data_IF_774395134575
#
_entry.id   IF_774395134575
#
_cell.length_a   1.000
_cell.length_b   1.000
_cell.length_c   1.000
_cell.angle_alpha   90.00
_cell.angle_beta   90.00
_cell.angle_gamma   90.00
#
_symmetry.space_group_name_H-M   'P 1'
#
loop_
_entity.id
_entity.type
_entity.pdbx_description
1 polymer ?
#
# COMPACT_ATOMS: atom_id res chain seq x y z
N UNK A 1 0.72 22.53 -6.07
CA UNK A 1 0.55 21.59 -6.61
C UNK A 1 1.70 20.59 -6.79
N UNK A 2 1.61 19.83 -5.79
CA UNK A 2 3.11 19.14 -6.27
C UNK A 2 3.29 17.48 -6.77
N UNK A 3 1.98 17.27 -7.43
CA UNK A 3 1.89 15.81 -8.03
C UNK A 3 3.24 15.91 -9.41
N UNK A 4 4.15 14.89 -9.30
CA UNK A 4 4.85 14.74 -10.53
C UNK A 4 5.04 13.42 -11.07
N UNK A 5 4.13 12.47 -11.45
CA UNK A 5 3.95 11.22 -12.04
C UNK A 5 5.09 10.24 -11.70
N UNK A 6 6.74 10.86 -12.37
CA UNK A 6 8.23 10.33 -11.83
C UNK A 6 8.13 10.44 -10.39
N UNK A 7 8.08 11.32 -9.82
CA UNK A 7 8.28 11.34 -8.31
C UNK A 7 7.55 10.30 -7.48
N UNK A 8 6.00 9.81 -8.23
CA UNK A 8 5.38 9.06 -7.72
C UNK A 8 6.12 7.62 -7.74
N UNK A 9 6.15 7.16 -9.14
CA UNK A 9 6.52 5.72 -9.75
C UNK A 9 8.01 5.98 -8.81
N UNK A 10 8.82 6.65 -8.25
CA UNK A 10 9.96 6.32 -7.90
C UNK A 10 9.89 5.68 -6.59
N UNK A 11 8.73 6.20 -5.49
CA UNK A 11 8.51 5.34 -4.24
C UNK A 11 7.89 4.22 -4.57
N UNK A 12 6.90 4.16 -5.66
CA UNK A 12 6.25 2.94 -6.08
C UNK A 12 6.90 1.73 -6.48
N UNK A 13 8.10 2.39 -6.97
CA UNK A 13 9.34 1.15 -7.56
C UNK A 13 9.85 0.51 -6.17
N UNK A 14 9.95 1.53 -5.37
CA UNK A 14 10.90 0.95 -4.30
C UNK A 14 11.08 0.69 -3.11
N UNK A 15 9.12 0.01 -2.89
CA UNK A 15 8.50 -0.28 -1.78
C UNK A 15 8.64 -1.73 -1.76
N UNK A 16 8.61 -2.58 -2.85
CA UNK A 16 9.05 -4.02 -2.82
C UNK A 16 9.83 -4.44 -2.44
N UNK A 17 11.16 -3.69 -2.75
CA UNK A 17 12.28 -4.14 -1.96
C UNK A 17 12.94 -3.26 -1.11
N UNK A 18 11.95 -2.27 -0.38
CA UNK A 18 12.36 -2.17 1.19
C UNK A 18 11.40 -3.13 1.71
N UNK A 19 10.21 -3.63 1.44
CA UNK A 19 9.93 -4.41 2.44
C UNK A 19 10.37 -5.75 2.37
N UNK A 20 11.11 -6.08 1.23
CA UNK A 20 11.45 -7.56 1.51
C UNK A 20 12.84 -7.27 2.18
N UNK A 21 14.22 -5.92 1.89
CA UNK A 21 15.44 -5.96 2.32
C UNK A 21 15.32 -5.73 4.57
N UNK A 22 13.80 -5.24 4.93
CA UNK A 22 13.37 -5.14 5.94
C UNK A 22 12.97 -6.51 6.85
N UNK A 23 11.89 -7.42 5.95
CA UNK A 23 11.84 -8.40 6.59
C UNK A 23 11.73 -9.26 6.35
N UNK A 24 12.23 -9.83 5.11
CA UNK A 24 13.09 -11.11 4.91
C UNK A 24 13.83 -11.57 5.92
N UNK A 25 14.14 -13.38 6.52
CA UNK A 25 14.79 -13.56 7.25
C UNK A 25 14.66 -13.48 8.74
N UNK A 26 13.56 -12.14 9.11
CA UNK A 26 12.85 -12.27 10.24
C UNK A 26 12.09 -13.10 10.92
N UNK A 27 12.55 -13.65 12.44
CA UNK A 27 12.04 -14.18 13.03
C UNK A 27 10.65 -14.46 13.27
N UNK A 28 9.90 -15.37 13.03
CA UNK A 28 8.38 -15.52 13.46
C UNK A 28 7.72 -14.53 14.11
N UNK A 29 8.79 -14.07 15.31
CA UNK A 29 7.86 -13.55 16.58
C UNK A 29 8.14 -12.12 16.37
N UNK A 30 8.97 -11.48 15.50
CA UNK A 30 8.89 -10.06 14.65
C UNK A 30 8.01 -10.44 13.67
N UNK A 31 7.52 -10.95 12.89
CA UNK A 31 6.31 -11.19 11.67
C UNK A 31 5.06 -11.26 12.02
N UNK A 32 4.48 -12.08 13.35
CA UNK A 32 3.52 -12.45 14.35
C UNK A 32 2.87 -11.04 15.39
N UNK A 33 3.78 -10.13 15.73
CA UNK A 33 3.78 -9.19 16.31
C UNK A 33 3.21 -8.27 15.72
N UNK A 34 1.82 -7.34 16.69
CA UNK A 34 1.28 -6.35 15.91
C UNK A 34 0.86 -5.44 16.94
N UNK A 35 0.11 -3.70 17.08
CA UNK A 35 0.05 -3.29 17.96
C UNK A 35 -0.75 -2.95 19.00
N UNK A 36 -0.99 -4.19 19.36
CA UNK A 36 -2.82 -4.30 19.90
C UNK A 36 -3.71 -5.12 19.09
N UNK A 37 -4.74 -5.69 19.97
CA UNK A 37 -5.96 -6.22 19.26
C UNK A 37 -6.65 -5.46 18.16
N UNK A 38 -7.15 -6.25 17.28
CA UNK A 38 -7.65 -5.89 16.16
C UNK A 38 -7.01 -5.07 15.35
N UNK A 39 -5.52 -5.15 15.62
CA UNK A 39 -4.77 -4.82 14.72
C UNK A 39 -4.02 -5.77 13.65
N UNK A 40 -2.97 -5.24 12.53
CA UNK A 40 -2.48 -6.18 11.83
C UNK A 40 -0.82 -6.35 12.13
N UNK A 41 -0.70 -7.96 11.54
CA UNK A 41 0.54 -7.90 11.85
C UNK A 41 1.50 -7.42 10.31
N UNK A 42 2.83 -7.78 10.60
CA UNK A 42 3.45 -7.40 8.94
C UNK A 42 3.20 -7.89 7.57
N UNK A 43 2.79 -9.60 8.30
CA UNK A 43 2.41 -10.27 6.83
C UNK A 43 1.32 -10.33 6.48
N UNK A 44 0.30 -9.70 7.24
CA UNK A 44 -1.75 -8.91 7.15
C UNK A 44 -1.60 -7.60 6.36
N UNK A 45 0.13 -6.69 6.33
CA UNK A 45 -0.22 -5.88 5.74
C UNK A 45 0.44 -5.60 4.07
N UNK A 46 1.16 -7.22 4.01
CA UNK A 46 1.93 -7.48 2.72
C UNK A 46 1.05 -8.08 2.19
N UNK A 47 0.07 -8.71 2.59
CA UNK A 47 -1.48 -9.43 1.83
C UNK A 47 -2.00 -8.10 1.39
N UNK A 48 -2.47 -7.20 2.23
CA UNK A 48 -3.32 -5.81 1.83
C UNK A 48 -2.61 -5.32 0.94
N UNK A 49 -1.01 -5.32 0.50
CA UNK A 49 -0.42 -4.25 -0.35
C UNK A 49 -0.48 -5.36 -1.74
N UNK A 50 -0.56 -6.66 -1.49
CA UNK A 50 -0.83 -7.45 -2.64
C UNK A 50 -2.20 -7.31 -2.87
N UNK A 51 -3.37 -7.47 -2.41
CA UNK A 51 -4.98 -6.79 -2.55
C UNK A 51 -5.16 -5.86 -3.46
N UNK A 52 -4.57 -4.50 -2.80
CA UNK A 52 -4.32 -3.04 -3.20
C UNK A 52 -3.90 -3.51 -4.75
N UNK A 53 -2.61 -3.73 -5.14
CA UNK A 53 -1.90 -3.90 -6.60
C UNK A 53 -2.98 -5.00 -7.23
N UNK A 54 -3.68 -5.55 -7.01
CA UNK A 54 -4.42 -6.40 -7.72
C UNK A 54 -5.77 -5.69 -7.99
N UNK A 55 -6.53 -5.17 -7.15
CA UNK A 55 -7.91 -4.56 -7.46
C UNK A 55 -8.15 -3.38 -7.10
N UNK A 56 -7.57 -2.13 -6.41
CA UNK A 56 -7.61 -1.41 -6.38
C UNK A 56 -7.36 -0.13 -7.41
N UNK A 57 -5.79 0.18 -7.80
CA UNK A 57 -4.92 0.83 -8.20
C UNK A 57 -5.33 0.96 -9.91
N UNK A 58 -4.55 -0.03 -10.96
CA UNK A 58 -4.86 -0.12 -11.87
C UNK A 58 -5.88 0.11 -12.22
N UNK A 59 -7.24 -0.80 -11.43
CA UNK A 59 -8.67 -1.15 -11.93
C UNK A 59 -9.51 0.01 -11.85
N UNK A 60 -9.05 1.00 -10.42
CA UNK A 60 -9.43 2.52 -10.69
C UNK A 60 -9.38 2.95 -11.44
N UNK A 61 -8.36 3.65 -11.89
CA UNK A 61 -7.51 4.16 -12.49
C UNK A 61 -7.97 4.22 -14.01
N UNK A 62 -7.79 2.68 -14.69
CA UNK A 62 -8.29 2.29 -15.68
C UNK A 62 -9.95 2.48 -16.13
N UNK A 63 -10.47 2.18 -14.85
CA UNK A 63 -12.56 2.81 -14.62
C UNK A 63 -12.53 4.01 -14.89
N UNK A 64 -11.82 5.16 -13.97
CA UNK A 64 -11.56 6.90 -14.42
C UNK A 64 -11.05 6.76 -15.78
N UNK A 65 -10.85 6.28 -16.81
CA UNK A 65 -9.73 6.73 -17.99
C UNK A 65 -11.37 6.52 -18.60
N UNK A 66 -12.21 5.41 -18.78
CA UNK A 66 -12.69 5.00 -19.48
C UNK A 66 -14.30 5.58 -19.48
N UNK A 67 -14.80 5.35 -18.00
CA UNK A 67 -16.45 5.77 -17.40
C UNK A 67 -16.50 7.18 -17.22
N UNK A 68 -15.28 7.95 -16.77
CA UNK A 68 -15.22 9.00 -15.72
C UNK A 68 -16.02 9.42 -15.05
N UNK A 69 -16.60 10.30 -15.14
CA UNK A 69 -17.36 10.37 -13.62
C UNK A 69 -19.16 10.19 -13.35
N UNK A 70 -19.32 9.76 -14.64
CA UNK A 70 -21.23 9.67 -14.85
C UNK A 70 -21.52 8.22 -13.98
N UNK A 71 -20.12 7.26 -13.46
CA UNK A 71 -20.41 6.35 -12.89
C UNK A 71 -19.72 6.33 -12.03
N UNK A 72 -19.91 5.56 -10.76
CA UNK A 72 -19.39 4.93 -9.43
C UNK A 72 -18.08 3.94 -9.87
N UNK A 73 -17.34 4.14 -9.81
CA UNK A 73 -16.42 2.68 -9.78
C UNK A 73 -16.55 1.92 -8.34
N UNK A 74 -16.40 0.22 -9.36
CA UNK A 74 -16.66 -0.78 -7.68
C UNK A 74 -16.02 -0.07 -6.54
N UNK A 75 -17.06 -0.77 -4.74
CA UNK A 75 -16.11 -0.73 -3.67
C UNK A 75 -15.45 -1.97 -4.00
N UNK A 76 -14.11 -1.08 -2.67
CA UNK A 76 -13.20 -2.14 -2.61
C UNK A 76 -13.33 -2.09 -1.01
N UNK A 77 -13.02 -4.18 -1.09
CA UNK A 77 -12.95 -4.27 0.24
C UNK A 77 -11.51 -4.09 0.90
N UNK A 78 -11.49 -3.40 1.45
CA UNK A 78 -10.31 -3.36 2.10
C UNK A 78 -9.39 -4.06 3.22
N UNK A 79 -10.49 -5.28 3.83
CA UNK A 79 -10.17 -6.32 4.78
C UNK A 79 -10.17 -7.42 3.90
N UNK A 80 -10.47 -7.47 2.44
CA UNK A 80 -10.40 -8.73 2.04
C UNK A 80 -9.58 -9.77 2.19
N UNK A 81 -8.34 -9.65 2.06
CA UNK A 81 -7.00 -10.27 2.53
C UNK A 81 -7.32 -11.04 3.94
N UNK A 82 -7.82 -10.50 4.69
CA UNK A 82 -7.86 -11.44 5.98
C UNK A 82 -8.56 -12.59 5.87
N UNK A 83 -9.53 -12.31 4.90
CA UNK A 83 -10.13 -13.73 4.62
C UNK A 83 -9.64 -14.51 4.32
N UNK A 84 -8.76 -14.42 3.22
CA UNK A 84 -7.34 -14.99 2.19
C UNK A 84 -6.46 -15.82 2.73
N UNK A 85 -7.00 -16.97 3.95
CA UNK A 85 -6.31 -17.38 4.66
C UNK A 85 -5.16 -18.53 2.98
N UNK A 86 -4.04 -18.10 2.69
CA UNK A 86 -3.41 -18.78 1.83
C UNK A 86 -2.23 -19.31 2.56
N UNK A 87 -1.61 -20.84 2.72
CA UNK A 87 -0.15 -20.89 3.68
C UNK A 87 0.95 -20.29 3.27
N UNK A 88 0.99 -19.22 2.50
CA UNK A 88 1.83 -18.51 1.80
C UNK A 88 3.13 -18.03 3.06
N UNK A 89 4.73 -18.52 2.62
CA UNK A 89 5.50 -17.71 3.21
C UNK A 89 5.54 -16.67 3.30
N UNK A 90 6.03 -15.01 3.90
CA UNK A 90 6.55 -14.16 3.87
C UNK A 90 7.20 -13.53 2.63
N UNK A 91 8.29 -14.72 2.45
CA UNK A 91 9.19 -14.37 1.31
C UNK A 91 7.90 -14.60 -0.12
N UNK A 92 7.16 -15.76 -0.34
CA UNK A 92 6.46 -15.56 -1.42
C UNK A 92 5.09 -14.71 -1.61
N UNK A 93 5.05 -13.88 0.14
CA UNK A 93 4.07 -12.55 -0.48
C UNK A 93 4.99 -11.97 -0.83
N UNK A 94 6.33 -11.53 -0.27
CA UNK A 94 6.97 -10.38 -1.21
C UNK A 94 7.25 -10.61 -2.53
N UNK A 95 7.41 -11.69 -3.08
CA UNK A 95 8.03 -11.96 -4.23
C UNK A 95 6.79 -11.59 -5.50
N UNK A 96 5.46 -11.94 -5.04
CA UNK A 96 4.11 -11.73 -5.42
C UNK A 96 3.58 -9.96 -5.39
N UNK A 97 3.87 -9.67 -4.52
CA UNK A 97 3.98 -8.43 -4.54
C UNK A 97 5.28 -7.12 -5.38
N UNK A 98 5.98 -7.71 -5.44
CA UNK A 98 6.89 -7.28 -6.59
C UNK A 98 6.79 -7.61 -7.80
N UNK A 99 6.59 -8.82 -7.63
CA UNK A 99 6.00 -9.19 -9.74
C UNK A 99 4.61 -8.50 -9.94
N UNK A 100 3.88 -8.02 -9.37
CA UNK A 100 2.51 -7.27 -9.33
C UNK A 100 2.49 -5.75 -9.08
N UNK A 101 3.41 -5.63 -8.70
CA UNK A 101 4.33 -3.80 -8.73
C UNK A 101 4.94 -3.62 -9.74
N UNK A 102 5.45 -4.85 -10.26
CA UNK A 102 6.53 -4.62 -11.66
C UNK A 102 5.55 -4.59 -12.75
N UNK A 103 4.84 -5.09 -12.89
CA UNK A 103 3.44 -5.64 -13.71
C UNK A 103 2.65 -4.20 -14.10
N UNK A 104 1.69 -3.54 -12.26
CA UNK A 104 1.17 -2.31 -12.34
C UNK A 104 2.26 -1.22 -13.17
N UNK A 105 3.10 -0.93 -13.01
CA UNK A 105 4.04 0.08 -13.41
C UNK A 105 3.94 0.16 -14.73
N UNK A 106 4.57 -0.97 -14.73
CA UNK A 106 4.97 -1.02 -16.43
C UNK A 106 3.29 -1.20 -17.12
N UNK A 107 2.47 -1.41 -16.58
CA UNK A 107 1.20 -0.94 -17.33
C UNK A 107 0.80 0.71 -17.05
N UNK A 108 1.08 1.04 -16.07
CA UNK A 108 0.84 2.77 -15.76
C UNK A 108 1.80 3.61 -17.26
N UNK A 109 2.85 3.32 -17.15
CA UNK A 109 4.05 3.82 -17.89
C UNK A 109 3.10 3.42 -19.33
N UNK A 110 2.49 2.03 -19.66
CA UNK A 110 2.03 2.25 -20.83
C UNK A 110 0.66 2.59 -21.08
N UNK A 111 -0.07 4.01 -20.74
CA UNK A 111 -1.16 4.23 -20.57
C UNK A 111 -0.89 4.94 -21.68
N UNK A 112 -1.62 5.04 -22.90
CA UNK A 112 -1.52 6.21 -23.70
C UNK A 112 -1.80 7.83 -23.22
N UNK A 113 -1.66 8.84 -23.78
CA UNK A 113 -1.63 10.25 -23.07
C UNK A 113 -2.37 10.21 -21.44
N UNK A 114 -1.67 9.64 -20.83
CA UNK A 114 -2.36 9.59 -19.13
C UNK A 114 -1.77 11.23 -18.44
N UNK A 115 -0.50 11.95 -19.07
CA UNK A 115 -0.45 12.76 -18.75
C UNK A 115 -0.94 14.12 -19.29
N UNK A 116 -1.71 13.63 -20.13
CA UNK A 116 -2.73 14.82 -20.52
C UNK A 116 -4.60 14.68 -19.88
N UNK A 117 -4.40 13.53 -18.71
CA UNK A 117 -5.68 13.15 -18.29
C UNK A 117 -5.58 12.79 -16.32
N UNK A 118 -4.52 13.49 -15.95
CA UNK A 118 -4.30 13.77 -14.43
C UNK A 118 -5.63 14.72 -13.90
N UNK A 119 -6.20 15.25 -14.35
CA UNK A 119 -7.55 16.15 -14.29
C UNK A 119 -8.59 15.39 -14.26
N UNK A 120 -8.72 14.36 -15.42
CA UNK A 120 -9.30 13.83 -15.37
C UNK A 120 -10.87 13.30 -14.09
N UNK A 121 -11.72 13.46 -14.23
CA UNK A 121 -13.02 13.07 -13.01
C UNK A 121 -13.52 11.84 -12.87
N UNK A 122 -13.16 11.29 -12.02
CA UNK A 122 -14.06 9.25 -12.21
C UNK A 122 -14.77 10.32 -10.58
N UNK A 123 -15.72 8.96 -10.06
CA UNK A 123 -16.45 8.79 -8.99
C UNK A 123 -16.26 7.85 -8.05
N UNK A 124 -16.36 8.30 -7.08
CA UNK A 124 -16.23 7.43 -6.09
C UNK A 124 -16.88 7.00 -5.13
N UNK A 125 -17.71 5.81 -4.90
CA UNK A 125 -18.71 5.75 -4.31
C UNK A 125 -18.95 6.70 -3.30
N UNK A 126 -18.17 6.37 -2.48
CA UNK A 126 -18.27 7.54 -0.65
C UNK A 126 -17.73 8.91 -1.12
N UNK A 127 -16.81 9.02 -1.56
CA UNK A 127 -16.17 10.72 -1.70
C UNK A 127 -16.79 11.64 -2.93
N UNK A 128 -17.31 10.96 -3.92
CA UNK A 128 -17.71 11.63 -4.78
C UNK A 128 -16.62 11.87 -5.72
N UNK A 129 -17.09 13.12 -6.29
CA UNK A 129 -15.82 13.27 -7.65
C UNK A 129 -14.37 13.39 -7.14
N UNK A 130 -13.46 12.35 -7.52
CA UNK A 130 -11.99 12.49 -7.42
C UNK A 130 -11.37 12.20 -8.94
N UNK A 131 -9.97 12.52 -8.93
CA UNK A 131 -9.48 12.79 -10.22
C UNK A 131 -7.73 11.67 -10.24
N UNK A 132 -8.03 11.90 -11.82
CA UNK A 132 -6.53 10.57 -11.82
C UNK A 132 -4.99 10.95 -10.91
N UNK A 133 -4.86 11.88 -11.08
CA UNK A 133 -3.63 12.45 -10.24
C UNK A 133 -3.47 12.42 -8.22
N UNK A 134 -4.79 12.31 -8.22
CA UNK A 134 -5.51 11.57 -6.82
C UNK A 134 -4.94 10.66 -6.67
N UNK A 135 -5.52 9.69 -6.97
CA UNK A 135 -5.69 8.16 -7.03
C UNK A 135 -4.02 7.58 -7.23
N UNK A 136 -3.31 8.48 -8.19
CA UNK A 136 -1.54 8.07 -7.90
C UNK A 136 -1.12 8.65 -7.10
N UNK A 137 -1.13 9.62 -6.43
CA UNK A 137 -0.76 10.49 -5.25
C UNK A 137 -0.93 9.00 -4.19
N UNK A 138 -2.34 9.34 -3.98
CA UNK A 138 -3.05 8.35 -2.88
C UNK A 138 -2.01 6.57 -2.59
N UNK A 139 -1.66 5.91 -3.91
CA UNK A 139 -1.28 5.13 -4.03
C UNK A 139 -0.22 4.99 -3.46
N UNK A 140 1.19 6.10 -3.57
CA UNK A 140 2.05 6.09 -3.16
C UNK A 140 2.25 6.83 -1.69
N UNK A 141 1.31 7.37 -1.56
CA UNK A 141 0.81 7.82 0.14
C UNK A 141 0.59 6.58 0.89
N UNK A 142 0.06 5.48 0.26
CA UNK A 142 -0.67 4.23 0.76
C UNK A 142 0.56 3.39 0.98
N UNK A 143 1.62 3.31 0.45
CA UNK A 143 2.93 2.56 0.43
C UNK A 143 3.41 3.31 1.79
N UNK A 144 3.63 4.58 1.71
CA UNK A 144 3.90 5.05 3.13
C UNK A 144 3.39 5.01 4.42
N UNK A 145 2.30 4.76 3.98
CA UNK A 145 1.37 4.64 5.35
C UNK A 145 1.93 3.18 5.76
N UNK A 146 1.44 2.39 5.18
CA UNK A 146 2.08 0.61 5.44
C UNK A 146 3.63 0.59 5.71
N UNK A 147 4.44 1.41 5.19
CA UNK A 147 5.62 0.84 5.17
C UNK A 147 5.83 1.80 6.95
N UNK A 148 4.92 3.07 7.23
CA UNK A 148 5.21 2.95 8.58
C UNK A 148 4.33 2.32 9.61
N UNK A 149 3.43 1.98 9.07
CA UNK A 149 2.57 0.62 9.80
C UNK A 149 3.58 -0.41 10.68
N UNK A 150 4.40 -0.85 9.20
CA UNK A 150 5.34 -2.16 9.65
C UNK A 150 6.55 -1.86 10.86
N UNK A 151 7.15 -0.18 10.35
CA UNK A 151 8.13 0.23 11.32
C UNK A 151 7.93 0.29 12.71
N UNK A 152 6.43 0.45 12.60
CA UNK A 152 5.19 0.93 14.34
C UNK A 152 5.52 -0.53 14.66
N UNK A 153 4.61 -1.52 13.89
CA UNK A 153 4.47 -3.13 14.47
C UNK A 153 6.02 -3.57 14.85
N UNK A 154 7.10 -3.39 14.26
CA UNK A 154 8.32 -3.99 14.93
C UNK A 154 8.74 -3.18 15.90
N UNK A 155 8.92 -1.63 15.92
CA UNK A 155 9.27 -1.31 17.29
C UNK A 155 8.33 -1.72 18.55
N UNK A 156 7.22 -2.17 18.42
CA UNK A 156 5.53 -2.12 19.04
C UNK A 156 6.86 -3.44 20.28
N UNK A 157 7.27 -4.00 19.80
CA UNK A 157 7.66 -5.48 20.08
C UNK A 157 8.44 -4.79 21.54
N UNK A 158 9.41 -3.62 21.75
CA UNK A 158 10.18 -3.56 22.64
C UNK A 158 9.75 -2.69 23.27
N UNK A 159 8.16 -2.09 23.55
CA UNK A 159 8.02 -0.89 24.19
C UNK A 159 8.15 -1.05 25.06
N UNK A 160 8.21 -1.61 25.92
CA UNK A 160 8.48 -2.05 27.72
C UNK A 160 10.10 -2.00 27.72
N UNK A 161 11.05 -3.14 26.82
CA UNK A 161 12.35 -3.21 26.82
C UNK A 161 13.40 -1.91 26.61
N UNK A 162 12.73 -1.08 25.64
CA UNK A 162 12.95 0.43 25.86
C UNK A 162 13.59 1.17 26.87
N UNK A 163 12.87 0.57 28.04
CA UNK A 163 12.78 1.51 29.46
C UNK A 163 12.36 2.95 29.66
N UNK A 164 13.00 3.90 30.15
CA UNK A 164 13.17 5.51 29.97
C UNK A 164 13.37 6.17 28.51
N UNK A 165 14.42 5.49 27.67
CA UNK A 165 14.24 5.97 26.51
C UNK A 165 13.27 6.35 25.65
N UNK A 166 12.09 5.78 25.70
CA UNK A 166 10.37 5.86 25.06
C UNK A 166 10.26 7.12 25.35
N UNK A 167 10.54 8.06 26.28
CA UNK A 167 10.19 9.30 25.97
C UNK A 167 11.13 9.93 24.91
N UNK A 168 12.16 9.90 24.18
CA UNK A 168 12.73 10.21 23.33
C UNK A 168 12.32 9.19 21.68
N UNK A 169 11.70 8.22 21.92
CA UNK A 169 11.33 7.05 20.76
C UNK A 169 9.95 7.51 20.30
N UNK A 170 9.76 8.48 19.56
CA UNK A 170 8.34 9.43 18.75
C UNK A 170 7.59 7.98 17.92
N UNK A 171 8.07 6.90 18.01
CA UNK A 171 7.39 5.81 16.73
C UNK A 171 6.53 5.04 17.82
N UNK A 172 6.90 5.41 19.21
CA UNK A 172 6.11 4.24 20.26
C UNK A 172 5.20 5.33 21.15
N UNK A 173 5.05 6.86 20.60
CA UNK A 173 4.53 7.73 21.47
C UNK A 173 3.13 7.43 20.52
N UNK A 174 2.49 6.93 19.76
CA UNK A 174 1.03 6.57 19.38
C UNK A 174 0.27 5.18 20.55
#
# INVERSE_FOLDING_TARGET
>A
MNFNLGEAIEILERTPDTLDALLSGLSSVWLNGNEGEGTWNAAEVVDHLIDGEEKNWIPRLTFILQEGGGKPFPPFDRFAHLSLSGDLSLEEKLEIFKTLRIKNLATLRGMPDLGTHFEKKGLHPVFGPVRVRELISTWAVHDLTHISQISRVLANRYRTDVGPWIEYLGILKK
#
